data_IF_162093660404
#
_entry.id   IF_162093660404
#
_cell.length_a   1.000
_cell.length_b   1.000
_cell.length_c   1.000
_cell.angle_alpha   90.00
_cell.angle_beta   90.00
_cell.angle_gamma   90.00
#
_symmetry.space_group_name_H-M   'P 1'
#
loop_
_entity.id
_entity.type
_entity.pdbx_description
1 polymer ?
#
# COMPACT_ATOMS: atom_id res chain seq x y z
N UNK A 1 1.67 19.79 12.04
CA UNK A 1 0.52 19.13 11.39
C UNK A 1 0.21 17.43 11.57
N UNK A 2 0.09 17.44 12.80
CA UNK A 2 0.44 16.22 13.87
C UNK A 2 -1.02 15.03 14.17
N UNK A 3 -2.31 15.50 13.86
CA UNK A 3 -3.10 14.70 13.99
C UNK A 3 -2.80 13.10 13.49
N UNK A 4 -2.73 12.28 14.06
CA UNK A 4 -2.48 11.03 13.83
C UNK A 4 -3.94 9.75 13.65
N UNK A 5 -4.62 11.12 14.20
CA UNK A 5 -6.48 10.68 14.00
C UNK A 5 -7.17 10.42 12.39
N UNK A 6 -6.25 11.55 11.64
CA UNK A 6 -7.05 11.70 10.66
C UNK A 6 -5.82 11.09 9.18
N UNK A 7 -4.85 11.15 9.99
CA UNK A 7 -3.48 10.74 9.04
C UNK A 7 -3.02 9.00 9.15
N UNK A 8 -3.83 8.09 8.69
CA UNK A 8 -3.25 6.92 8.88
C UNK A 8 -1.91 6.52 8.80
N UNK A 9 -1.20 5.62 9.22
CA UNK A 9 0.19 5.46 9.32
C UNK A 9 0.28 4.46 8.13
N UNK A 10 1.27 5.10 7.32
CA UNK A 10 1.32 4.52 5.86
C UNK A 10 1.17 4.78 4.44
N UNK A 11 1.67 4.71 3.54
CA UNK A 11 1.57 4.90 1.88
C UNK A 11 0.31 4.51 1.48
N UNK A 12 -0.29 5.42 0.61
CA UNK A 12 -1.54 4.83 -0.02
C UNK A 12 -1.83 5.36 -1.09
N UNK A 13 -2.88 4.62 -2.13
CA UNK A 13 -3.24 5.65 -3.61
C UNK A 13 -4.57 6.07 -3.46
N UNK A 14 -4.04 7.28 -4.00
CA UNK A 14 -5.26 8.05 -3.91
C UNK A 14 -5.85 7.90 -4.77
N UNK A 15 -7.53 7.79 -4.15
CA UNK A 15 -8.58 7.57 -5.41
C UNK A 15 -9.84 8.30 -5.52
N UNK A 16 -10.77 8.85 -6.37
CA UNK A 16 -12.23 9.33 -6.04
C UNK A 16 -12.73 8.45 -5.35
N UNK A 17 -13.89 9.60 -4.55
CA UNK A 17 -14.55 8.46 -3.47
C UNK A 17 -15.92 7.89 -3.80
N UNK A 18 -16.15 8.60 -5.55
CA UNK A 18 -17.21 7.59 -5.92
C UNK A 18 -16.82 6.44 -6.78
N UNK A 19 -15.28 5.91 -6.97
CA UNK A 19 -14.70 5.13 -7.50
C UNK A 19 -14.41 3.92 -7.06
N UNK A 20 -15.63 2.82 -6.76
CA UNK A 20 -15.46 1.94 -6.11
C UNK A 20 -15.51 0.63 -6.96
N UNK A 21 -15.44 0.52 -8.01
CA UNK A 21 -14.72 -0.59 -8.95
C UNK A 21 -13.23 -0.32 -8.70
N UNK A 22 -12.63 1.04 -9.05
CA UNK A 22 -11.34 0.67 -9.55
C UNK A 22 -10.54 0.48 -7.49
N UNK A 23 -11.50 1.08 -6.95
CA UNK A 23 -10.76 0.67 -5.52
C UNK A 23 -10.90 -0.85 -5.24
N UNK A 24 -11.98 -1.60 -5.75
CA UNK A 24 -11.43 -2.66 -5.39
C UNK A 24 -10.87 -3.89 -6.16
N UNK A 25 -10.50 -3.43 -7.82
CA UNK A 25 -9.79 -3.60 -8.24
C UNK A 25 -8.03 -3.96 -7.81
N UNK A 26 -7.87 -2.60 -7.23
CA UNK A 26 -6.41 -1.93 -7.25
C UNK A 26 -6.33 -2.78 -5.55
N UNK A 27 -7.35 -2.83 -4.58
CA UNK A 27 -7.26 -3.64 -3.55
C UNK A 27 -6.77 -5.37 -3.91
N UNK A 28 -7.23 -5.74 -4.80
CA UNK A 28 -7.05 -6.87 -5.19
C UNK A 28 -5.72 -7.53 -5.91
N UNK A 29 -5.75 -6.59 -6.52
CA UNK A 29 -4.38 -6.65 -7.04
C UNK A 29 -3.12 -6.14 -6.73
N UNK A 30 -3.17 -5.24 -5.19
CA UNK A 30 -1.97 -5.47 -4.42
C UNK A 30 -2.07 -6.31 -3.42
N UNK A 31 -3.49 -7.17 -3.24
CA UNK A 31 -3.25 -7.92 -2.14
C UNK A 31 -2.55 -9.24 -3.27
N UNK A 32 -2.60 -9.32 -4.43
CA UNK A 32 -1.83 -10.44 -5.45
C UNK A 32 -0.48 -10.49 -5.42
N UNK A 33 0.08 -8.90 -5.53
CA UNK A 33 1.06 -8.65 -5.60
C UNK A 33 2.03 -8.84 -4.49
N UNK A 34 1.46 -8.75 -2.96
CA UNK A 34 1.92 -9.15 -1.75
C UNK A 34 2.18 -10.71 -1.68
N UNK A 35 0.76 -11.30 -2.35
CA UNK A 35 0.86 -12.83 -1.58
C UNK A 35 2.14 -13.75 -2.94
N UNK A 36 2.16 -12.65 -3.93
CA UNK A 36 3.12 -13.24 -4.57
C UNK A 36 4.95 -13.28 -4.77
N UNK A 37 5.32 -12.16 -3.64
CA UNK A 37 6.15 -11.36 -3.51
C UNK A 37 7.06 -10.61 -4.90
N UNK A 38 5.93 -10.06 -5.59
CA UNK A 38 5.93 -9.25 -6.50
C UNK A 38 6.61 -8.14 -5.73
N UNK A 39 5.85 -7.65 -4.76
CA UNK A 39 6.18 -6.46 -4.28
C UNK A 39 7.30 -6.50 -3.28
N UNK A 40 7.97 -7.47 -2.66
CA UNK A 40 8.74 -7.85 -1.75
C UNK A 40 10.13 -7.64 -3.03
N UNK A 41 9.85 -8.01 -4.54
CA UNK A 41 10.99 -8.05 -5.68
C UNK A 41 11.17 -6.12 -6.01
N UNK A 42 10.11 -5.70 -6.00
CA UNK A 42 10.57 -4.28 -6.69
C UNK A 42 10.49 -3.31 -5.16
N UNK A 43 10.29 -3.70 -4.23
CA UNK A 43 10.97 -2.87 -2.60
C UNK A 43 12.89 -3.01 -2.76
N UNK A 44 13.00 -4.24 -2.59
CA UNK A 44 14.28 -4.53 -2.70
C UNK A 44 15.15 -3.81 -3.68
N UNK A 45 14.34 -3.83 -5.06
CA UNK A 45 15.29 -3.20 -6.33
C UNK A 45 15.36 -1.70 -5.88
N UNK A 46 14.55 -1.14 -5.32
CA UNK A 46 14.54 0.53 -5.04
C UNK A 46 15.01 0.87 -4.04
N UNK A 47 14.61 0.21 -3.05
CA UNK A 47 15.01 0.87 -1.58
C UNK A 47 16.21 -0.47 -1.06
N UNK A 48 17.23 -0.18 0.20
CA UNK A 48 18.34 -0.74 0.62
C UNK A 48 17.29 -1.23 2.08
N UNK A 49 15.98 -0.73 2.60
CA UNK A 49 15.31 -1.11 3.81
C UNK A 49 13.88 -1.19 3.76
N UNK A 50 13.80 -1.51 4.55
CA UNK A 50 12.17 -2.40 4.55
C UNK A 50 11.03 -0.46 4.86
N UNK A 51 10.18 -0.58 3.67
CA UNK A 51 9.57 0.53 3.24
C UNK A 51 8.29 0.32 4.25
N UNK A 52 7.54 -1.26 3.91
CA UNK A 52 6.23 -1.27 4.73
C UNK A 52 6.47 -1.74 5.92
N UNK A 53 6.89 -1.40 6.82
CA UNK A 53 6.92 -2.48 8.67
C UNK A 53 5.47 -2.77 8.91
N UNK A 54 5.29 -3.48 8.52
CA UNK A 54 3.79 -4.23 9.05
C UNK A 54 4.31 -4.64 10.80
N UNK A 55 4.10 -3.58 11.45
CA UNK A 55 4.19 -4.25 12.82
C UNK A 55 2.66 -5.15 13.05
N UNK A 56 3.09 -5.88 13.54
CA UNK A 56 2.03 -6.94 14.39
C UNK A 56 1.60 -6.63 15.31
#
# INVERSE_FOLDING_TARGET
MTDTSYLGEGTAIGLRKDDQAHLTLINNALAEIYKNGTYQTLEKKYFTFEVYNKKS
#
